data_IF_700653180759
#
_entry.id   IF_700653180759
#
_cell.length_a   1.000
_cell.length_b   1.000
_cell.length_c   1.000
_cell.angle_alpha   90.00
_cell.angle_beta   90.00
_cell.angle_gamma   90.00
#
_symmetry.space_group_name_H-M   'P 1'
#
loop_
_entity.id
_entity.type
_entity.pdbx_description
1 polymer ?
#
# COMPACT_ATOMS: atom_id res chain seq x y z
N UNK A 1 -7.18 -8.80 22.23
CA UNK A 1 -6.84 -7.58 21.49
C UNK A 1 -5.85 -8.08 20.54
N UNK A 2 -6.00 -8.66 19.20
CA UNK A 2 -4.92 -8.98 18.73
C UNK A 2 -3.65 -7.56 18.10
N UNK A 3 -2.60 -7.80 18.79
CA UNK A 3 -1.86 -6.04 18.27
C UNK A 3 -1.56 -6.24 17.18
N UNK A 4 -1.78 -4.79 16.68
CA UNK A 4 -1.10 -4.38 15.38
C UNK A 4 -0.14 -5.14 15.07
N UNK A 5 0.41 -5.53 13.82
CA UNK A 5 1.75 -5.71 13.94
C UNK A 5 2.55 -4.78 12.62
N UNK A 6 3.37 -4.77 13.32
CA UNK A 6 4.18 -3.44 13.07
C UNK A 6 5.27 -4.29 12.05
N UNK A 7 5.36 -4.12 10.59
CA UNK A 7 6.48 -4.78 9.59
C UNK A 7 7.47 -3.61 9.15
N UNK A 8 8.56 -3.29 9.78
CA UNK A 8 9.54 -2.94 8.74
C UNK A 8 10.19 -3.18 7.17
N UNK A 9 10.68 -2.61 6.54
CA UNK A 9 11.02 -2.52 4.64
C UNK A 9 11.87 -4.20 4.73
N UNK A 10 12.51 -4.14 5.94
CA UNK A 10 13.50 -5.32 6.24
C UNK A 10 12.18 -6.61 6.62
N UNK A 11 11.70 -6.28 7.03
CA UNK A 11 10.54 -7.39 7.02
C UNK A 11 10.20 -8.29 6.15
N UNK A 12 9.26 -6.73 5.20
CA UNK A 12 8.77 -7.51 3.90
C UNK A 12 9.24 -7.91 3.04
N UNK A 13 10.27 -7.85 2.80
CA UNK A 13 11.67 -8.07 2.12
C UNK A 13 11.91 -9.49 2.47
N UNK A 14 12.04 -10.01 3.97
CA UNK A 14 11.91 -11.01 3.69
C UNK A 14 11.08 -12.41 3.40
N UNK A 15 9.73 -11.83 3.23
CA UNK A 15 8.62 -12.43 3.25
C UNK A 15 8.07 -12.43 1.72
N UNK A 16 8.09 -11.42 1.17
CA UNK A 16 7.44 -10.73 -0.23
C UNK A 16 8.75 -10.82 -1.13
N UNK A 17 9.14 -11.82 -1.83
CA UNK A 17 10.03 -12.10 -2.87
C UNK A 17 9.24 -11.71 -4.41
N UNK A 18 10.41 -12.15 -5.06
CA UNK A 18 10.14 -11.10 -6.42
C UNK A 18 8.67 -12.65 -7.43
N UNK A 19 8.86 -13.36 -7.24
CA UNK A 19 8.10 -14.63 -7.55
C UNK A 19 6.33 -14.04 -6.53
N UNK A 20 6.66 -13.81 -5.34
CA UNK A 20 5.26 -13.46 -4.93
C UNK A 20 4.61 -12.26 -5.15
N UNK A 21 5.56 -11.24 -5.53
CA UNK A 21 5.53 -9.64 -6.04
C UNK A 21 4.29 -10.24 -7.43
N UNK A 22 5.18 -10.64 -8.48
CA UNK A 22 4.27 -11.12 -9.82
C UNK A 22 2.95 -12.03 -9.58
N UNK A 23 3.58 -13.07 -9.09
CA UNK A 23 1.79 -13.99 -8.23
C UNK A 23 0.67 -12.98 -7.81
N UNK A 24 1.03 -12.02 -6.76
CA UNK A 24 0.26 -11.33 -6.09
C UNK A 24 -0.35 -10.06 -6.88
N UNK A 25 0.50 -9.80 -8.02
CA UNK A 25 0.06 -8.85 -9.12
C UNK A 25 -0.92 -9.59 -10.09
N UNK A 26 -0.95 -10.80 -10.56
CA UNK A 26 -1.56 -11.88 -11.14
C UNK A 26 -3.07 -11.83 -10.97
N UNK A 27 -3.25 -12.40 -9.37
CA UNK A 27 -4.33 -12.55 -8.73
C UNK A 27 -5.20 -11.03 -8.53
N UNK A 28 -4.81 -10.19 -8.40
CA UNK A 28 -5.00 -9.08 -8.01
C UNK A 28 -5.96 -8.26 -9.80
N UNK A 29 -4.81 -7.73 -10.73
CA UNK A 29 -4.87 -7.82 -11.66
C UNK A 29 -6.58 -8.74 -12.19
N UNK A 30 -6.31 -9.76 -12.10
CA UNK A 30 -6.78 -10.89 -12.42
C UNK A 30 -8.71 -10.49 -12.29
N UNK A 31 -8.62 -10.42 -11.20
CA UNK A 31 -9.46 -9.94 -10.18
C UNK A 31 -10.34 -8.64 -9.97
N UNK A 32 -9.90 -7.75 -10.55
CA UNK A 32 -9.91 -6.53 -11.09
C UNK A 32 -10.18 -6.63 -12.53
N UNK A 33 -9.91 -7.71 -13.71
CA UNK A 33 -10.71 -7.58 -15.05
C UNK A 33 -12.02 -8.54 -14.95
N UNK A 34 -12.04 -9.45 -13.80
CA UNK A 34 -13.48 -10.15 -13.54
C UNK A 34 -14.53 -8.65 -12.99
N UNK A 35 -14.31 -7.72 -12.27
CA UNK A 35 -14.49 -6.28 -11.57
C UNK A 35 -14.91 -7.12 -10.37
N UNK A 36 -14.21 -7.59 -9.71
CA UNK A 36 -14.86 -8.26 -8.27
C UNK A 36 -14.04 -7.72 -7.56
N UNK A 37 -12.66 -7.44 -7.88
CA UNK A 37 -11.79 -6.12 -6.87
C UNK A 37 -12.26 -4.80 -6.91
N UNK A 38 -12.17 -4.30 -5.74
CA UNK A 38 -12.56 -2.89 -5.59
C UNK A 38 -11.69 -1.59 -5.31
N UNK A 39 -11.10 -0.63 -6.46
CA UNK A 39 -10.75 0.47 -5.97
C UNK A 39 -11.23 1.68 -5.47
N UNK A 40 -10.64 2.74 -4.74
CA UNK A 40 -11.64 3.75 -4.86
C UNK A 40 -10.40 5.10 -5.53
N UNK A 41 -11.24 5.82 -5.79
CA UNK A 41 -10.45 7.11 -6.41
C UNK A 41 -9.16 7.33 -5.78
N UNK A 42 -8.46 7.36 -6.54
CA UNK A 42 -6.85 7.75 -5.60
C UNK A 42 -7.28 9.23 -5.31
N UNK A 43 -6.28 9.59 -4.13
CA UNK A 43 -6.30 10.82 -3.58
C UNK A 43 -5.12 10.97 -3.70
N UNK A 44 -4.48 12.34 -4.44
CA UNK A 44 -3.76 13.28 -4.62
C UNK A 44 -3.47 14.75 -3.84
N UNK A 45 -2.68 14.84 -3.38
CA UNK A 45 -2.55 16.07 -2.39
C UNK A 45 -1.43 16.92 -2.73
N UNK A 46 -1.08 17.73 -3.87
CA UNK A 46 -0.36 18.42 -3.97
C UNK A 46 0.40 19.33 -2.89
N UNK A 47 2.01 19.34 -3.37
CA UNK A 47 2.51 20.09 -2.23
C UNK A 47 3.72 20.91 -2.83
N UNK A 48 4.57 21.76 -1.77
CA UNK A 48 5.28 23.24 -2.41
C UNK A 48 6.54 22.36 -3.27
N UNK A 49 6.92 22.59 -4.44
CA UNK A 49 8.27 22.37 -4.75
C UNK A 49 8.08 21.02 -5.71
N UNK A 50 6.70 20.90 -5.80
CA UNK A 50 6.24 19.61 -6.50
C UNK A 50 6.26 18.33 -5.85
N UNK A 51 6.73 18.75 -4.85
CA UNK A 51 5.67 17.59 -3.70
C UNK A 51 4.30 16.73 -4.04
N UNK A 52 4.25 15.58 -3.87
CA UNK A 52 2.87 15.43 -3.98
C UNK A 52 2.68 14.29 -2.56
N UNK A 53 1.65 14.30 -1.56
CA UNK A 53 1.41 13.34 -1.00
C UNK A 53 0.41 12.54 -2.01
N UNK A 54 0.04 11.12 -1.25
CA UNK A 54 -1.00 10.31 -2.18
C UNK A 54 -2.12 9.10 -1.39
N UNK A 55 -2.74 8.97 -1.27
CA UNK A 55 -3.72 7.36 -0.80
C UNK A 55 -4.15 6.98 -1.63
N UNK A 56 -3.89 5.63 -1.62
CA UNK A 56 -4.72 4.52 -2.27
C UNK A 56 -5.44 3.71 -1.63
N UNK A 57 -7.07 3.42 -1.73
CA UNK A 57 -7.33 2.39 -1.10
C UNK A 57 -7.95 1.14 -2.16
N UNK A 58 -7.87 -0.25 -1.89
CA UNK A 58 -8.49 -0.83 -2.58
C UNK A 58 -8.71 -2.53 -1.81
N UNK A 59 -9.53 -3.12 -2.69
CA UNK A 59 -10.32 -4.47 -1.39
C UNK A 59 -10.06 -5.71 -2.71
N UNK A 60 -9.21 -6.94 -1.91
CA UNK A 60 -10.00 -7.61 -3.04
C UNK A 60 -10.85 -8.63 -2.26
N UNK A 61 -11.66 -9.78 -3.01
CA UNK A 61 -12.59 -10.34 -2.20
C UNK A 61 -11.62 -11.79 -1.38
N UNK A 62 -12.59 -11.49 -0.51
CA UNK A 62 -11.85 -12.21 0.98
C UNK A 62 -10.65 -11.72 1.55
N UNK A 63 -10.44 -10.33 1.74
CA UNK A 63 -9.29 -9.92 2.13
C UNK A 63 -10.22 -8.45 2.82
N UNK A 64 -9.42 -8.08 4.23
CA UNK A 64 -9.45 -6.57 4.39
C UNK A 64 -9.43 -5.67 3.36
N UNK A 65 -9.68 -4.06 3.45
CA UNK A 65 -9.49 -3.24 2.91
C UNK A 65 -8.06 -2.70 3.03
N UNK A 66 -7.32 -2.49 2.30
CA UNK A 66 -6.00 -2.46 2.19
C UNK A 66 -5.53 -0.76 1.90
N UNK A 67 -5.28 0.46 3.01
CA UNK A 67 -4.51 1.60 2.32
C UNK A 67 -3.03 2.11 2.30
N UNK A 68 -2.68 2.64 0.95
CA UNK A 68 -1.20 2.95 0.63
C UNK A 68 -1.19 4.38 0.79
N UNK A 69 -0.80 5.14 1.99
CA UNK A 69 -0.61 6.49 2.10
C UNK A 69 0.95 6.53 2.29
N UNK A 70 1.46 7.66 1.02
CA UNK A 70 2.76 8.09 1.32
C UNK A 70 3.27 9.11 -0.07
N UNK A 71 4.32 9.75 -0.16
CA UNK A 71 4.41 10.66 -0.59
C UNK A 71 5.50 10.95 -1.72
N UNK A 72 6.02 11.55 -3.24
CA UNK A 72 6.89 11.71 -3.68
C UNK A 72 7.44 13.11 -3.39
N UNK A 73 8.32 13.03 -2.99
CA UNK A 73 9.25 14.36 -2.52
C UNK A 73 10.59 14.62 -3.07
N UNK A 74 10.91 15.23 -4.47
CA UNK A 74 11.72 15.19 -5.56
C UNK A 74 13.15 16.13 -4.57
N UNK A 75 12.90 17.00 -4.04
CA UNK A 75 14.43 17.74 -3.53
C UNK A 75 15.10 16.65 -1.92
N UNK A 76 14.22 15.34 -1.35
CA UNK A 76 14.60 14.34 -1.15
C UNK A 76 16.78 13.88 -1.70
N UNK A 77 16.44 13.62 -2.85
CA UNK A 77 17.30 13.24 -3.46
C UNK A 77 18.34 14.21 -3.57
N UNK A 78 18.36 15.88 -3.21
CA UNK A 78 19.68 16.36 -2.45
C UNK A 78 20.01 16.44 -1.34
N UNK A 79 19.50 15.36 -0.61
CA UNK A 79 19.39 15.48 1.13
C UNK A 79 19.84 14.16 1.49
N UNK A 80 20.28 13.33 0.15
CA UNK A 80 20.17 11.78 0.76
C UNK A 80 19.27 10.90 0.92
N UNK A 81 18.09 11.51 0.93
CA UNK A 81 16.79 10.67 1.72
C UNK A 81 16.32 10.16 0.29
N UNK A 82 15.25 9.02 0.25
CA UNK A 82 14.28 8.57 -0.77
C UNK A 82 13.45 9.53 -1.04
N UNK A 83 13.34 9.60 -2.45
CA UNK A 83 12.04 10.75 -3.01
C UNK A 83 11.03 9.80 -2.76
N UNK A 84 10.75 8.82 -2.66
CA UNK A 84 9.46 8.29 -2.38
C UNK A 84 9.24 7.43 -1.07
N UNK A 85 8.67 7.69 -0.30
CA UNK A 85 8.11 7.16 0.65
C UNK A 85 6.85 6.57 1.19
N UNK A 86 6.22 6.03 1.80
CA UNK A 86 4.95 5.10 2.14
C UNK A 86 4.76 3.87 3.38
N UNK A 87 3.35 4.27 3.68
CA UNK A 87 2.98 2.46 4.50
C UNK A 87 2.21 2.43 4.06
N UNK A 88 1.68 0.99 4.61
CA UNK A 88 0.64 0.55 3.95
C UNK A 88 0.06 -0.47 5.37
N UNK A 89 -1.58 0.13 5.40
CA UNK A 89 -2.37 -0.33 6.39
C UNK A 89 -3.35 -1.39 5.73
N UNK A 90 -3.61 -2.29 6.67
CA UNK A 90 -4.28 -3.69 6.38
C UNK A 90 -5.06 -4.13 7.47
N UNK A 91 -6.63 -4.08 6.88
CA UNK A 91 -7.60 -4.40 7.62
C UNK A 91 -8.10 -5.74 7.91
N UNK A 92 -8.57 -5.94 8.88
CA UNK A 92 -9.32 -7.54 8.76
C UNK A 92 -10.27 -7.66 8.27
N UNK A 93 -10.83 -8.93 7.26
CA UNK A 93 -11.38 -8.60 6.10
C UNK A 93 -13.29 -9.05 7.13
N UNK A 94 -12.91 -9.44 7.84
CA UNK A 94 -13.99 -9.56 9.10
C UNK A 94 -14.78 -8.54 10.19
N UNK A 95 -13.96 -7.64 11.06
CA UNK A 95 -14.25 -6.89 11.90
C UNK A 95 -13.61 -5.56 11.09
N UNK A 96 -12.82 -5.39 10.46
CA UNK A 96 -12.16 -3.95 9.41
C UNK A 96 -11.24 -2.83 10.48
N UNK A 97 -10.99 -4.30 11.97
CA UNK A 97 -9.44 -3.41 12.63
C UNK A 97 -8.45 -3.65 11.78
N UNK A 98 -7.51 -2.35 12.48
CA UNK A 98 -6.14 -2.55 11.51
C UNK A 98 -5.75 -4.01 12.17
N UNK A 99 -5.21 -4.59 11.32
CA UNK A 99 -3.99 -6.24 11.65
C UNK A 99 -2.49 -6.05 10.86
N UNK A 100 -1.87 -5.26 10.20
CA UNK A 100 -1.09 -4.94 10.02
C UNK A 100 -0.53 -3.08 9.52
N UNK A 101 0.56 -2.74 9.79
CA UNK A 101 1.03 -1.74 9.28
C UNK A 101 2.53 -1.86 9.15
#
# INVERSE_FOLDING_TARGET
>A
MAEVLLLSGADVRAVFDLPAAIASQRAAFGALGRKEARLAPRVLLDGPDGDVAFSYVSRLPGTGAVAKFGSVNPGNAARGLPTVAALVTVQDAIDGRPVAI
#
